data_IF_795751688513
#
_entry.id   IF_795751688513
#
_cell.length_a   1.000
_cell.length_b   1.000
_cell.length_c   1.000
_cell.angle_alpha   90.00
_cell.angle_beta   90.00
_cell.angle_gamma   90.00
#
_symmetry.space_group_name_H-M   'P 1'
#
loop_
_entity.id
_entity.type
_entity.pdbx_description
1 polymer ?
#
# COMPACT_ATOMS: atom_id res chain seq x y z
N UNK A 1 -40.63 -52.04 -11.61
CA UNK A 1 -39.91 -51.45 -9.86
C UNK A 1 -38.36 -51.12 -10.61
N UNK A 2 -37.93 -50.27 -11.48
CA UNK A 2 -36.63 -49.41 -11.42
C UNK A 2 -36.37 -48.44 -12.06
N UNK A 3 -36.48 -47.14 -11.28
CA UNK A 3 -36.60 -45.16 -11.43
C UNK A 3 -35.28 -45.44 -11.69
N UNK A 4 -34.63 -45.06 -12.47
CA UNK A 4 -33.32 -44.42 -12.30
C UNK A 4 -33.02 -43.32 -12.31
N UNK A 5 -32.56 -42.87 -11.01
CA UNK A 5 -32.54 -41.70 -10.06
C UNK A 5 -31.00 -41.22 -11.12
N UNK A 6 -31.32 -40.53 -11.87
CA UNK A 6 -29.76 -39.76 -12.72
C UNK A 6 -29.36 -38.52 -12.01
N UNK A 7 -28.23 -38.69 -11.74
CA UNK A 7 -27.48 -37.74 -10.49
C UNK A 7 -27.19 -36.72 -11.38
N UNK A 8 -27.86 -35.49 -11.12
CA UNK A 8 -27.29 -33.93 -11.26
C UNK A 8 -26.37 -33.64 -10.66
N UNK A 9 -25.34 -34.06 -10.79
CA UNK A 9 -23.60 -33.32 -10.33
C UNK A 9 -23.69 -31.93 -10.91
N UNK A 10 -24.72 -30.64 -10.45
CA UNK A 10 -23.57 -29.48 -10.88
C UNK A 10 -23.32 -29.06 -10.11
N UNK A 11 -22.19 -29.45 -9.23
CA UNK A 11 -21.26 -28.58 -8.28
C UNK A 11 -20.85 -27.54 -8.95
N UNK A 12 -21.26 -26.42 -8.57
CA UNK A 12 -20.93 -25.00 -9.25
C UNK A 12 -19.31 -24.81 -9.10
N UNK A 13 -19.22 -24.85 -10.50
CA UNK A 13 -17.76 -23.65 -10.34
C UNK A 13 -18.30 -22.49 -9.96
N UNK A 14 -18.67 -22.12 -8.25
CA UNK A 14 -18.42 -20.98 -7.80
C UNK A 14 -17.37 -20.39 -8.61
N UNK A 15 -17.72 -19.07 -9.57
CA UNK A 15 -16.66 -18.21 -10.13
C UNK A 15 -16.59 -17.67 -8.64
N UNK A 16 -15.26 -17.56 -8.54
CA UNK A 16 -14.54 -16.45 -7.59
C UNK A 16 -15.33 -15.07 -7.73
N UNK A 17 -15.58 -14.43 -6.80
CA UNK A 17 -16.70 -13.09 -6.80
C UNK A 17 -15.37 -11.67 -7.25
N UNK A 18 -13.72 -12.40 -7.46
CA UNK A 18 -12.81 -11.82 -7.77
C UNK A 18 -12.68 -11.96 -9.22
N UNK A 19 -12.51 -10.92 -10.28
CA UNK A 19 -12.44 -10.91 -11.58
C UNK A 19 -10.90 -10.36 -11.95
N UNK A 20 -10.65 -10.78 -12.82
CA UNK A 20 -8.95 -9.97 -13.38
C UNK A 20 -9.29 -10.15 -14.68
N UNK A 21 -10.26 -10.31 -15.31
CA UNK A 21 -11.26 -10.22 -16.70
C UNK A 21 -11.34 -9.35 -17.43
N UNK A 22 -10.72 -7.85 -17.05
CA UNK A 22 -10.46 -6.50 -17.81
C UNK A 22 -9.90 -5.73 -16.56
N UNK A 23 -9.21 -4.63 -16.98
CA UNK A 23 -8.44 -3.68 -16.43
C UNK A 23 -9.88 -3.05 -14.87
N UNK A 24 -10.74 -2.59 -15.63
CA UNK A 24 -11.80 -1.87 -15.33
C UNK A 24 -12.34 -3.13 -13.48
N UNK A 25 -12.08 -4.46 -14.29
CA UNK A 25 -12.77 -5.44 -12.98
C UNK A 25 -11.67 -5.73 -12.36
N UNK A 26 -10.21 -5.40 -12.35
CA UNK A 26 -9.47 -5.81 -11.14
C UNK A 26 -9.55 -4.72 -10.40
N UNK A 27 -9.95 -3.27 -11.23
CA UNK A 27 -9.86 -2.39 -10.10
C UNK A 27 -11.04 -2.28 -8.89
N UNK A 28 -12.56 -3.08 -9.56
CA UNK A 28 -13.83 -3.16 -9.15
C UNK A 28 -13.52 -4.46 -8.14
N UNK A 29 -12.13 -5.20 -7.88
CA UNK A 29 -11.89 -6.45 -7.51
C UNK A 29 -11.49 -5.54 -6.30
N UNK A 30 -10.54 -5.01 -6.43
CA UNK A 30 -9.62 -4.18 -5.18
C UNK A 30 -10.56 -3.55 -4.33
N UNK A 31 -11.52 -2.61 -4.94
CA UNK A 31 -12.45 -2.06 -4.05
C UNK A 31 -13.36 -3.30 -2.90
N UNK A 32 -13.61 -4.38 -4.32
CA UNK A 32 -14.75 -5.29 -3.39
C UNK A 32 -13.76 -6.24 -2.49
N UNK A 33 -12.54 -6.49 -2.12
CA UNK A 33 -11.74 -6.64 -1.28
C UNK A 33 -11.97 -6.02 0.24
N UNK A 34 -11.80 -4.68 0.03
CA UNK A 34 -11.66 -3.73 1.03
C UNK A 34 -12.95 -3.98 1.67
N UNK A 35 -14.32 -3.55 0.84
CA UNK A 35 -15.53 -3.79 1.57
C UNK A 35 -15.96 -4.95 2.35
N UNK A 36 -14.91 -6.33 1.98
CA UNK A 36 -15.17 -7.12 2.20
C UNK A 36 -14.66 -7.76 3.55
N UNK A 37 -13.64 -6.85 3.87
CA UNK A 37 -12.78 -6.93 4.77
C UNK A 37 -11.87 -7.97 4.69
N UNK A 38 -11.30 -8.07 2.96
CA UNK A 38 -10.27 -8.94 2.80
C UNK A 38 -8.96 -8.26 2.20
N UNK A 39 -8.83 -7.30 2.52
CA UNK A 39 -7.78 -6.32 2.02
C UNK A 39 -6.34 -7.16 1.96
N UNK A 40 -5.90 -7.94 2.85
CA UNK A 40 -4.95 -8.77 2.78
C UNK A 40 -4.67 -10.03 1.50
N UNK A 41 -5.52 -9.75 0.55
CA UNK A 41 -5.79 -10.27 -0.70
C UNK A 41 -5.32 -9.26 -1.96
N UNK A 42 -5.52 -7.90 -1.59
CA UNK A 42 -4.64 -6.59 -2.39
C UNK A 42 -3.41 -7.06 -3.31
N UNK A 43 -2.54 -7.50 -2.62
CA UNK A 43 -1.32 -7.57 -3.09
C UNK A 43 -1.29 -9.12 -4.31
N UNK A 44 -2.63 -9.92 -4.39
CA UNK A 44 -3.20 -10.82 -5.27
C UNK A 44 -3.10 -9.97 -6.84
N UNK A 45 -3.60 -8.98 -6.71
CA UNK A 45 -4.05 -7.90 -8.05
C UNK A 45 -2.65 -7.62 -8.65
N UNK A 46 -1.60 -7.73 -7.95
CA UNK A 46 -0.18 -6.97 -7.88
C UNK A 46 0.85 -8.00 -9.04
N UNK A 47 1.59 -7.40 -10.32
CA UNK A 47 1.79 -8.51 -10.67
C UNK A 47 3.32 -8.49 -10.13
N UNK A 48 4.12 -9.69 -9.83
CA UNK A 48 4.96 -10.41 -9.23
C UNK A 48 5.71 -10.94 -10.71
N UNK A 49 7.32 -10.49 -10.60
CA UNK A 49 8.30 -10.66 -11.48
C UNK A 49 8.77 -12.29 -10.98
N UNK A 50 8.70 -12.83 -9.67
CA UNK A 50 9.01 -14.00 -9.73
C UNK A 50 8.57 -14.66 -7.95
N UNK A 51 9.05 -15.79 -7.61
CA UNK A 51 8.63 -16.24 -6.35
C UNK A 51 8.68 -15.61 -5.13
N UNK A 52 10.06 -14.73 -4.93
CA UNK A 52 10.28 -14.08 -3.93
C UNK A 52 10.02 -12.81 -4.00
N UNK A 53 9.46 -12.00 -4.80
CA UNK A 53 8.39 -11.05 -5.06
C UNK A 53 7.11 -11.14 -4.70
N UNK A 54 6.55 -12.32 -5.36
CA UNK A 54 5.56 -13.00 -4.58
C UNK A 54 5.39 -13.15 -3.30
N UNK A 55 6.34 -13.63 -2.42
CA UNK A 55 6.38 -13.82 -1.04
C UNK A 55 6.45 -12.62 -0.25
N UNK A 56 7.25 -11.45 -0.82
CA UNK A 56 7.15 -10.04 -0.60
C UNK A 56 5.58 -9.86 -0.58
N UNK A 57 4.85 -9.49 -1.43
CA UNK A 57 3.58 -9.93 -1.51
C UNK A 57 2.92 -9.80 -0.34
N UNK A 58 3.07 -11.42 -0.42
CA UNK A 58 1.98 -12.00 0.71
C UNK A 58 2.37 -11.64 1.95
N UNK A 59 3.47 -10.68 2.63
CA UNK A 59 3.35 -10.56 3.41
C UNK A 59 2.90 -9.14 3.71
N UNK A 60 3.01 -8.36 2.55
CA UNK A 60 2.11 -7.10 2.52
C UNK A 60 1.19 -7.69 2.64
N UNK A 61 0.49 -8.11 2.32
CA UNK A 61 -0.81 -8.61 2.54
C UNK A 61 -1.57 -8.62 3.81
N UNK A 62 -0.27 -9.12 4.61
CA UNK A 62 -0.73 -9.48 5.98
C UNK A 62 -0.83 -8.78 6.84
N UNK A 63 -0.10 -7.50 6.53
CA UNK A 63 0.45 -6.32 7.41
C UNK A 63 -0.87 -5.55 6.84
N UNK A 64 -1.66 -5.24 5.29
CA UNK A 64 -2.78 -4.60 5.01
C UNK A 64 -4.05 -5.49 5.46
N UNK A 65 -4.03 -6.22 5.55
CA UNK A 65 -5.04 -6.91 6.41
C UNK A 65 -5.00 -6.47 8.31
N UNK A 66 -4.02 -6.63 8.48
CA UNK A 66 -3.63 -5.63 10.10
C UNK A 66 -4.18 -4.17 9.96
N UNK A 67 -3.90 -3.80 9.41
CA UNK A 67 -4.44 -2.57 9.17
C UNK A 67 -5.87 -2.11 9.00
N UNK A 68 -6.25 -3.03 8.22
CA UNK A 68 -8.13 -3.16 8.14
C UNK A 68 -8.64 -3.25 9.22
N UNK A 69 -7.96 -4.45 10.04
CA UNK A 69 -8.22 -4.28 11.66
C UNK A 69 -8.12 -3.44 12.46
N UNK A 70 -6.83 -2.51 12.69
CA UNK A 70 -6.27 -1.75 13.26
C UNK A 70 -8.02 -0.36 13.08
N UNK A 71 -8.42 0.00 11.94
CA UNK A 71 -9.00 0.72 11.07
C UNK A 71 -10.59 0.35 11.40
N UNK A 72 -10.91 -0.78 11.67
CA UNK A 72 -12.09 -1.33 12.46
C UNK A 72 -12.30 -0.97 13.62
N UNK A 73 -11.15 -1.38 14.60
CA UNK A 73 -11.41 -1.71 16.05
C UNK A 73 -11.50 0.27 16.47
N UNK A 74 -10.70 1.27 15.77
CA UNK A 74 -10.23 2.41 15.63
C UNK A 74 -11.85 2.89 15.47
N UNK A 75 -12.43 2.56 14.74
CA UNK A 75 -13.94 3.30 14.09
C UNK A 75 -14.98 2.91 15.37
N UNK A 76 -14.66 1.20 15.95
CA UNK A 76 -15.79 1.08 16.96
C UNK A 76 -15.19 1.98 18.47
N UNK A 77 -14.39 2.22 18.60
CA UNK A 77 -13.56 2.98 19.76
C UNK A 77 -14.13 4.45 20.08
N UNK A 78 -13.45 5.26 18.60
CA UNK A 78 -13.49 6.22 18.22
C UNK A 78 -14.74 6.82 17.75
N UNK A 79 -15.71 6.40 17.53
CA UNK A 79 -16.56 6.98 16.73
C UNK A 79 -17.07 8.43 16.06
N UNK A 80 -16.99 9.32 17.73
CA UNK A 80 -16.80 10.23 17.43
C UNK A 80 -15.73 11.34 16.74
N UNK A 81 -14.40 10.89 17.23
CA UNK A 81 -13.49 11.58 17.09
C UNK A 81 -13.04 11.16 15.38
N UNK A 82 -13.35 9.70 14.80
CA UNK A 82 -13.25 9.55 13.48
C UNK A 82 -14.42 10.07 12.60
N UNK A 83 -15.59 10.71 12.92
CA UNK A 83 -16.47 11.01 12.13
C UNK A 83 -16.07 13.15 12.09
N UNK A 84 -15.42 13.40 13.15
CA UNK A 84 -14.81 14.69 13.45
C UNK A 84 -13.59 14.77 12.24
N UNK A 85 -13.00 13.85 12.33
CA UNK A 85 -11.68 13.61 11.26
C UNK A 85 -12.33 13.34 9.52
N UNK A 86 -13.37 12.80 9.70
CA UNK A 86 -13.64 12.82 8.06
C UNK A 86 -14.77 13.85 7.76
N UNK A 87 -16.03 14.87 8.82
CA UNK A 87 -15.85 15.96 8.34
C UNK A 87 -14.82 16.88 8.24
N UNK A 88 -13.88 17.23 8.86
CA UNK A 88 -12.78 17.90 8.67
C UNK A 88 -11.79 17.77 6.85
N UNK A 89 -12.17 16.47 6.56
CA UNK A 89 -11.51 16.24 5.25
C UNK A 89 -12.39 16.26 3.94
N UNK A 90 -13.90 16.03 4.26
CA UNK A 90 -14.84 16.74 3.01
C UNK A 90 -15.22 18.10 3.53
N UNK A 91 -14.49 19.16 4.68
CA UNK A 91 -14.71 20.80 4.09
C UNK A 91 -13.65 20.80 3.46
N UNK A 92 -12.25 20.30 3.75
CA UNK A 92 -11.17 20.61 3.32
C UNK A 92 -10.82 20.31 1.77
N UNK A 93 -11.73 19.03 1.31
CA UNK A 93 -11.22 18.25 0.27
C UNK A 93 -12.67 19.70 -0.86
N UNK A 94 -13.95 19.99 -0.12
CA UNK A 94 -14.64 21.09 -1.13
C UNK A 94 -14.02 22.39 -0.99
N UNK A 95 -12.99 22.83 -0.09
CA UNK A 95 -12.41 24.01 -0.02
C UNK A 95 -11.21 24.09 -1.42
N UNK A 96 -11.25 23.06 -1.99
CA UNK A 96 -9.76 22.87 -2.68
C UNK A 96 -8.33 22.48 -2.21
N UNK A 97 -8.85 22.36 -0.52
CA UNK A 97 -7.11 22.40 0.20
C UNK A 97 -6.97 20.79 0.46
N UNK A 98 -7.80 19.86 -0.36
CA UNK A 98 -7.34 18.66 -0.12
C UNK A 98 -5.68 18.02 -0.13
N UNK A 99 -5.11 18.13 0.52
CA UNK A 99 -4.09 17.21 1.09
C UNK A 99 -4.48 16.02 1.04
N UNK A 100 -4.33 15.30 -0.15
CA UNK A 100 -3.99 14.27 -0.12
C UNK A 100 -3.04 13.43 0.11
N UNK A 101 -2.89 12.44 0.38
CA UNK A 101 -1.63 11.79 1.11
C UNK A 101 -0.73 11.78 -0.66
N UNK A 102 -0.99 11.32 -1.68
CA UNK A 102 -0.73 11.34 -2.73
C UNK A 102 -0.51 12.73 -3.11
N UNK A 103 -0.92 13.91 -2.90
CA UNK A 103 -0.93 14.98 -2.93
C UNK A 103 0.30 15.59 -2.42
N UNK A 104 0.64 15.13 -0.97
CA UNK A 104 1.98 15.61 -0.28
C UNK A 104 2.72 14.76 -0.72
N UNK A 105 2.57 13.24 -1.09
CA UNK A 105 3.70 12.42 -1.83
C UNK A 105 4.39 12.93 -2.86
N UNK A 106 3.58 13.39 -3.78
CA UNK A 106 3.79 13.78 -5.16
C UNK A 106 4.30 15.68 -4.86
N UNK A 107 3.99 16.05 -3.91
CA UNK A 107 4.91 17.37 -3.26
C UNK A 107 6.08 16.59 -3.31
N UNK A 108 6.45 16.08 -2.44
CA UNK A 108 7.70 15.56 -1.68
C UNK A 108 8.54 14.91 -2.72
N UNK A 109 8.44 14.48 -4.06
CA UNK A 109 8.29 13.80 -5.05
C UNK A 109 9.10 14.77 -6.39
N UNK A 110 8.25 16.05 -6.40
CA UNK A 110 8.74 16.56 -7.31
C UNK A 110 9.82 17.49 -7.37
N UNK A 111 10.33 18.04 -9.17
CA UNK A 111 11.58 18.66 -8.92
C UNK A 111 12.01 19.89 -8.04
N UNK A 112 12.74 19.64 -6.72
CA UNK A 112 13.43 20.86 -6.05
C UNK A 112 13.73 21.80 -6.81
N UNK A 113 12.79 22.49 -6.84
CA UNK A 113 12.92 23.62 -7.18
C UNK A 113 13.70 24.64 -6.45
N UNK A 114 15.24 24.83 -6.67
CA UNK A 114 15.66 25.59 -5.00
C UNK A 114 14.77 26.52 -4.19
N UNK A 115 14.79 25.74 -3.21
CA UNK A 115 15.32 26.63 -2.11
C UNK A 115 15.23 25.84 -0.95
N UNK A 116 15.98 25.38 -0.24
CA UNK A 116 16.25 24.93 1.34
C UNK A 116 17.52 24.74 1.59
N UNK A 117 18.10 26.07 2.28
CA UNK A 117 18.35 26.13 3.60
C UNK A 117 16.92 25.83 4.53
N UNK A 118 17.07 24.21 4.71
CA UNK A 118 15.77 23.95 5.83
C UNK A 118 16.06 23.43 6.62
N UNK A 119 17.21 23.56 7.50
CA UNK A 119 18.17 22.91 8.51
C UNK A 119 17.44 23.14 9.85
N UNK A 120 16.26 22.78 10.66
CA UNK A 120 15.14 23.15 11.57
C UNK A 120 14.32 21.91 11.91
N UNK A 121 13.86 21.67 13.27
CA UNK A 121 13.01 21.24 13.43
C UNK A 121 11.28 21.58 12.35
N UNK A 122 10.57 19.96 12.16
CA UNK A 122 9.22 20.11 11.69
C UNK A 122 8.87 21.54 12.99
N UNK A 123 7.82 22.21 12.36
CA UNK A 123 6.84 23.46 12.77
C UNK A 123 5.74 22.60 13.76
N UNK A 124 5.47 23.05 14.68
CA UNK A 124 4.34 22.57 15.25
C UNK A 124 3.13 22.41 14.58
N UNK A 125 2.76 23.16 13.65
CA UNK A 125 2.24 23.07 12.62
C UNK A 125 2.14 21.98 11.14
N UNK A 126 3.70 21.78 11.35
CA UNK A 126 3.56 20.76 10.48
C UNK A 126 3.77 19.35 11.21
N UNK A 127 4.12 19.17 12.33
CA UNK A 127 3.97 18.37 13.36
C UNK A 127 2.84 17.52 13.32
N UNK A 128 1.34 18.79 13.62
CA UNK A 128 -0.26 18.46 13.87
C UNK A 128 -0.73 18.02 12.51
N UNK A 129 -0.51 18.54 11.41
CA UNK A 129 -0.31 18.39 9.86
C UNK A 129 -0.52 17.04 9.86
N UNK A 130 1.37 16.32 10.27
CA UNK A 130 1.75 15.08 10.11
C UNK A 130 0.72 14.07 10.78
N UNK A 131 0.69 14.33 12.51
CA UNK A 131 -0.49 13.67 12.84
C UNK A 131 -1.83 13.74 12.74
N UNK A 132 -2.26 14.48 12.12
CA UNK A 132 -3.67 13.93 11.56
C UNK A 132 -3.63 13.76 10.28
N UNK A 133 -2.57 13.31 9.51
CA UNK A 133 -2.84 12.50 8.18
C UNK A 133 -2.50 11.19 8.65
N UNK A 134 -2.02 11.09 10.10
CA UNK A 134 -1.52 9.60 10.10
C UNK A 134 -2.80 8.93 10.99
N UNK A 135 -3.72 9.63 12.24
CA UNK A 135 -4.70 9.68 12.29
C UNK A 135 -6.21 9.32 11.31
N UNK A 136 -5.93 10.15 10.08
CA UNK A 136 -6.96 9.80 9.09
C UNK A 136 -6.34 8.56 8.57
N UNK A 137 -5.40 8.29 8.32
CA UNK A 137 -4.97 6.71 7.12
C UNK A 137 -5.18 5.71 8.19
N UNK A 138 -5.07 5.88 9.53
CA UNK A 138 -5.34 4.70 10.46
C UNK A 138 -6.95 4.52 10.99
N UNK A 139 -7.34 5.85 10.98
CA UNK A 139 -8.95 5.47 10.81
C UNK A 139 -9.60 5.10 9.93
N UNK A 140 -9.28 5.50 8.57
CA UNK A 140 -9.73 5.20 7.04
C UNK A 140 -9.27 4.82 6.20
N UNK A 141 -8.32 3.57 6.50
CA UNK A 141 -6.45 3.24 5.59
C UNK A 141 -7.52 3.03 4.19
N UNK A 142 -8.63 2.60 3.65
CA UNK A 142 -8.74 2.11 2.69
C UNK A 142 -10.12 2.73 1.98
N UNK A 143 -10.49 4.34 2.99
CA UNK A 143 -11.71 4.78 1.95
C UNK A 143 -11.29 5.56 1.27
N UNK A 144 -10.02 5.73 0.94
CA UNK A 144 -9.45 6.33 -0.28
C UNK A 144 -9.65 5.21 -1.49
N UNK A 145 -10.19 4.18 -1.43
CA UNK A 145 -10.44 3.40 -2.89
C UNK A 145 -11.37 3.23 -2.92
N UNK A 146 -12.40 3.51 -2.08
CA UNK A 146 -13.95 3.70 -2.26
C UNK A 146 -14.39 5.34 -2.30
N UNK A 147 -13.67 6.46 -1.93
CA UNK A 147 -14.04 7.68 -2.91
C UNK A 147 -13.58 7.98 -4.23
N UNK A 148 -11.95 7.32 -4.11
CA UNK A 148 -11.44 7.01 -5.65
C UNK A 148 -12.21 6.08 -7.01
N UNK A 149 -13.08 5.22 -6.68
CA UNK A 149 -13.75 4.50 -7.75
C UNK A 149 -14.16 4.97 -8.93
N UNK A 150 -14.50 5.88 -8.38
CA UNK A 150 -15.36 6.97 -9.27
C UNK A 150 -14.38 8.05 -10.51
N UNK A 151 -13.14 7.75 -9.74
CA UNK A 151 -12.09 9.19 -10.58
C UNK A 151 -11.16 8.50 -10.66
N UNK A 152 -11.43 6.64 -10.59
CA UNK A 152 -10.08 5.82 -11.34
C UNK A 152 -11.11 5.23 -12.87
N UNK A 153 -9.96 5.11 -13.85
CA UNK A 153 -10.31 4.72 -15.01
C UNK A 153 -9.60 3.98 -15.59
N UNK A 154 -9.37 3.18 -16.75
CA UNK A 154 -8.63 2.68 -17.39
C UNK A 154 -8.38 2.96 -19.10
N UNK A 155 -7.20 3.21 -19.22
CA UNK A 155 -7.49 3.33 -21.15
C UNK A 155 -6.08 2.77 -21.50
N UNK A 156 -6.77 1.45 -22.57
CA UNK A 156 -5.69 0.38 -22.90
C UNK A 156 -4.90 1.26 -23.99
N UNK A 157 -3.68 0.74 -23.59
CA UNK A 157 -2.70 1.54 -24.41
C UNK A 157 -2.21 0.49 -25.50
N UNK A 158 -2.35 -1.15 -25.21
CA UNK A 158 -2.46 -2.42 -26.27
C UNK A 158 -3.30 -3.03 -25.73
N UNK A 159 -3.85 -3.96 -26.55
CA UNK A 159 -4.88 -5.21 -26.42
C UNK A 159 -4.40 -6.02 -24.68
N UNK A 160 -3.41 -5.88 -24.12
CA UNK A 160 -2.48 -6.57 -23.48
C UNK A 160 -1.55 -5.74 -21.58
N UNK A 161 -2.38 -4.05 -22.55
CA UNK A 161 -1.91 -3.17 -21.63
C UNK A 161 -2.08 -2.28 -21.33
N UNK A 162 -2.75 -1.71 -20.00
CA UNK A 162 -3.70 -0.27 -19.78
C UNK A 162 -2.66 0.67 -18.54
N UNK A 163 -3.25 1.90 -18.78
CA UNK A 163 -3.01 3.05 -18.20
C UNK A 163 -4.13 3.16 -17.06
N UNK A 164 -3.90 3.18 -15.41
CA UNK A 164 -4.84 3.49 -14.78
C UNK A 164 -4.93 4.89 -14.74
N UNK A 165 -6.11 5.81 -15.01
CA UNK A 165 -6.14 7.21 -15.37
C UNK A 165 -7.12 7.26 -13.83
N UNK A 166 -6.99 8.95 -13.38
CA UNK A 166 -7.33 9.22 -12.07
C UNK A 166 -7.93 10.98 -13.19
N UNK A 167 -9.32 10.76 -12.95
CA UNK A 167 -9.95 12.07 -13.29
C UNK A 167 -9.40 12.55 -15.11
N UNK A 168 -8.99 11.33 -15.62
CA UNK A 168 -8.84 11.39 -17.31
C UNK A 168 -7.25 12.05 -17.16
N UNK A 169 -6.36 11.77 -16.02
CA UNK A 169 -5.34 12.14 -15.61
C UNK A 169 -3.94 11.00 -15.78
N UNK A 170 -3.28 10.71 -15.85
CA UNK A 170 -2.43 9.99 -15.71
C UNK A 170 -1.81 9.76 -14.04
N UNK A 171 -2.16 8.49 -13.67
CA UNK A 171 -1.63 8.49 -11.90
C UNK A 171 -0.70 7.98 -12.08
N UNK A 172 0.16 9.50 -10.94
CA UNK A 172 2.20 9.24 -11.45
C UNK A 172 2.75 9.30 -12.49
N UNK A 173 2.25 11.18 -13.12
CA UNK A 173 3.56 10.93 -14.34
C UNK A 173 4.96 10.83 -14.04
N UNK A 174 5.45 10.56 -15.35
CA UNK A 174 4.68 10.40 -16.84
C UNK A 174 4.67 9.14 -16.84
N UNK A 175 4.56 8.31 -16.19
CA UNK A 175 4.37 6.74 -17.39
C UNK A 175 2.70 6.28 -16.55
N UNK A 176 2.52 6.32 -15.86
CA UNK A 176 1.07 6.12 -15.43
C UNK A 176 1.58 4.95 -13.91
N UNK A 177 0.60 4.62 -13.65
CA UNK A 177 0.09 2.94 -12.78
C UNK A 177 0.09 2.53 -14.00
N UNK A 178 0.95 1.25 -14.25
CA UNK A 178 0.35 0.91 -15.89
C UNK A 178 -0.35 -0.57 -15.49
N UNK A 179 -1.16 -1.48 -15.82
CA UNK A 179 -1.75 -2.85 -15.84
C UNK A 179 -1.65 -3.91 -16.93
N UNK A 180 -1.20 -5.00 -16.94
CA UNK A 180 -1.00 -5.96 -17.90
C UNK A 180 -1.80 -7.45 -17.91
N UNK A 181 -1.88 -7.56 -18.93
CA UNK A 181 -2.85 -9.39 -18.75
C UNK A 181 -1.51 -10.32 -18.89
N UNK A 182 -1.93 -11.32 -18.47
CA UNK A 182 -0.88 -12.50 -18.58
C UNK A 182 -1.56 -13.50 -18.99
N UNK A 183 -0.45 -14.29 -19.27
CA UNK A 183 -1.21 -16.12 -20.32
C UNK A 183 -2.13 -16.48 -19.55
N UNK A 184 -2.54 -16.51 -18.62
CA UNK A 184 -3.83 -17.06 -18.01
C UNK A 184 -4.85 -15.71 -18.39
N UNK A 185 -5.22 -15.38 -18.77
CA UNK A 185 -6.01 -13.96 -19.15
C UNK A 185 -5.93 -13.05 -18.11
N UNK A 186 -5.84 -12.99 -17.18
CA UNK A 186 -5.73 -11.96 -15.63
C UNK A 186 -5.44 -10.87 -15.97
N UNK A 187 -5.55 -9.77 -15.86
CA UNK A 187 -4.96 -8.26 -15.90
C UNK A 187 -4.34 -8.04 -14.15
N UNK A 188 -3.24 -7.54 -14.35
CA UNK A 188 -2.45 -6.86 -12.48
C UNK A 188 -2.06 -6.41 -12.44
N UNK A 189 -2.01 -5.40 -11.54
CA UNK A 189 -0.92 -3.91 -12.01
C UNK A 189 0.37 -3.94 -11.58
N UNK A 190 1.56 -3.31 -12.47
CA UNK A 190 2.67 -3.27 -12.23
C UNK A 190 3.28 -2.12 -11.75
N UNK A 191 3.96 -2.69 -10.81
CA UNK A 191 4.67 -1.78 -10.12
C UNK A 191 5.78 -1.18 -10.67
N UNK A 192 5.78 0.19 -10.98
CA UNK A 192 7.38 0.59 -11.81
C UNK A 192 8.14 0.38 -10.96
N UNK A 193 8.89 -0.45 -10.81
CA UNK A 193 10.33 -0.66 -10.23
C UNK A 193 11.22 0.00 -11.07
N UNK A 194 11.32 -0.05 -12.25
CA UNK A 194 12.05 0.21 -13.01
C UNK A 194 12.95 1.84 -12.99
N UNK A 195 11.76 2.44 -12.19
CA UNK A 195 11.86 3.95 -12.48
C UNK A 195 13.04 4.63 -11.44
N UNK A 196 13.80 5.48 -11.64
CA UNK A 196 14.74 6.26 -11.52
C UNK A 196 13.96 7.17 -9.97
N UNK A 197 14.70 6.44 -8.15
CA UNK A 197 14.51 6.81 -7.74
C UNK A 197 13.82 5.23 -6.79
N UNK A 198 12.90 4.46 -7.30
CA UNK A 198 12.73 3.27 -7.06
C UNK A 198 13.61 2.16 -7.27
N UNK A 199 13.95 2.10 -8.59
CA UNK A 199 14.84 1.41 -8.81
C UNK A 199 15.98 0.57 -8.04
N UNK A 200 16.73 1.75 -7.45
CA UNK A 200 17.86 1.76 -6.12
C UNK A 200 17.26 1.40 -4.75
N UNK A 201 16.32 1.26 -4.38
CA UNK A 201 15.56 1.12 -3.18
C UNK A 201 14.96 -0.45 -3.96
N UNK A 202 14.16 -0.97 -4.95
CA UNK A 202 13.61 -2.38 -4.82
C UNK A 202 14.31 -2.96 -4.31
N UNK A 203 14.33 -4.33 -3.97
CA UNK A 203 15.06 -5.28 -4.18
C UNK A 203 15.56 -6.43 -5.17
N UNK A 204 16.84 -6.92 -5.21
CA UNK A 204 16.75 -7.40 -6.72
C UNK A 204 17.55 -8.92 -5.61
N UNK A 205 17.79 -9.54 -4.84
CA UNK A 205 18.53 -10.45 -4.60
C UNK A 205 17.63 -10.97 -3.52
N UNK A 206 17.70 -12.68 -3.60
CA UNK A 206 16.83 -13.25 -2.56
C UNK A 206 16.58 -12.95 -1.33
N UNK A 207 18.31 -12.62 -0.94
CA UNK A 207 18.59 -11.89 0.31
C UNK A 207 17.84 -10.54 0.80
N UNK A 208 17.58 -9.30 0.13
CA UNK A 208 17.13 -8.60 -0.07
C UNK A 208 15.41 -8.78 0.12
N UNK A 209 14.90 -9.53 -0.71
CA UNK A 209 13.43 -9.61 -0.32
C UNK A 209 13.62 -10.09 1.27
N UNK A 210 14.40 -11.06 1.74
CA UNK A 210 13.77 -11.67 2.88
C UNK A 210 13.78 -10.60 4.15
N UNK A 211 15.18 -9.48 3.87
CA UNK A 211 15.37 -8.48 4.27
C UNK A 211 13.67 -6.96 4.51
N UNK A 212 13.69 -7.38 3.70
CA UNK A 212 12.13 -6.65 3.45
C UNK A 212 10.94 -7.30 3.86
N UNK A 213 10.62 -8.20 3.57
CA UNK A 213 9.84 -9.40 4.46
C UNK A 213 10.00 -9.19 5.38
N UNK A 214 10.82 -9.34 6.27
CA UNK A 214 11.31 -9.02 7.48
C UNK A 214 10.81 -7.68 8.28
N UNK A 215 11.05 -6.40 7.49
CA UNK A 215 10.56 -5.18 8.06
C UNK A 215 9.22 -5.28 7.68
N UNK A 216 8.31 -5.68 6.67
CA UNK A 216 7.14 -5.61 6.65
C UNK A 216 6.53 -6.48 7.66
N UNK A 217 7.10 -7.44 8.15
CA UNK A 217 6.52 -8.82 9.33
C UNK A 217 6.64 -7.58 10.93
N UNK A 218 7.81 -6.83 10.75
CA UNK A 218 7.61 -5.91 11.90
C UNK A 218 6.84 -5.30 12.34
N UNK A 219 6.72 -4.66 11.11
CA UNK A 219 5.65 -3.25 10.93
C UNK A 219 4.37 -4.01 11.39
N UNK A 220 3.81 -4.88 10.49
CA UNK A 220 2.27 -5.80 10.94
C UNK A 220 2.18 -5.78 11.85
N UNK A 221 3.75 -6.79 12.92
CA UNK A 221 3.57 -7.17 14.50
C UNK A 221 2.77 -5.28 15.47
N UNK A 222 3.68 -4.59 14.92
CA UNK A 222 3.40 -3.43 15.66
C UNK A 222 2.07 -2.56 15.39
N UNK A 223 1.22 -2.96 14.11
CA UNK A 223 0.05 -2.56 13.96
C UNK A 223 -1.40 -3.71 14.83
N UNK A 224 -0.40 -4.66 15.19
CA UNK A 224 -1.51 -6.02 15.91
C UNK A 224 -1.61 -5.39 17.04
N UNK A 225 -0.27 -5.35 17.60
CA UNK A 225 -0.08 -4.55 19.18
C UNK A 225 -0.63 -3.34 19.43
N UNK A 226 -0.87 -2.62 18.48
CA UNK A 226 -1.66 -1.01 18.39
C UNK A 226 -3.21 -1.26 18.37
N UNK A 227 -3.42 -2.35 17.39
CA UNK A 227 -4.73 -3.16 17.70
C UNK A 227 -5.42 -3.56 19.01
N UNK A 228 -4.86 -4.09 19.43
CA UNK A 228 -4.98 -4.66 20.60
C UNK A 228 -4.82 -3.55 21.90
N UNK A 229 -4.17 -2.65 21.72
CA UNK A 229 -4.28 -1.64 22.63
C UNK A 229 -5.27 -0.76 22.48
N UNK A 230 -6.10 -0.62 21.47
CA UNK A 230 -7.11 0.20 21.26
C UNK A 230 -8.47 -0.58 21.97
N UNK A 231 -8.27 -1.68 21.17
CA UNK A 231 -9.21 -2.81 22.11
C UNK A 231 -9.69 -2.50 23.27
N UNK A 232 -8.35 -2.98 23.57
CA UNK A 232 -8.03 -3.07 25.34
C UNK A 232 -8.38 -1.66 26.38
N UNK A 233 -8.49 -0.63 25.16
CA UNK A 233 -8.54 0.70 25.93
C UNK A 233 -7.49 1.36 26.13
N UNK A 234 -6.64 0.36 25.98
CA UNK A 234 -4.52 1.25 26.91
C UNK A 234 -4.08 2.42 26.21
N UNK A 235 -5.09 2.85 24.53
CA UNK A 235 -5.20 4.41 24.15
C UNK A 235 -6.55 4.62 24.46
N UNK A 236 -6.59 6.09 24.62
CA UNK A 236 -7.77 6.59 25.13
C UNK A 236 -8.58 7.48 24.13
N UNK A 237 -7.68 7.78 22.99
CA UNK A 237 -7.47 9.13 22.17
C UNK A 237 -7.40 8.26 20.34
N UNK A 238 -7.42 9.15 19.62
CA UNK A 238 -7.11 9.01 18.01
C UNK A 238 -5.40 9.16 18.02
N UNK A 239 -5.26 10.54 18.61
CA UNK A 239 -3.99 11.22 19.08
C UNK A 239 -2.94 10.31 19.72
N UNK A 240 -3.71 9.68 20.41
CA UNK A 240 -2.57 8.19 21.11
C UNK A 240 -2.40 7.23 20.54
N UNK A 241 -3.32 7.16 19.65
CA UNK A 241 -3.22 5.81 18.66
C UNK A 241 -1.97 6.18 17.62
N UNK A 242 -1.65 7.95 17.54
CA UNK A 242 -0.96 8.06 16.12
C UNK A 242 0.54 7.89 16.57
N UNK A 243 0.86 8.79 17.75
CA UNK A 243 1.80 8.65 19.15
C UNK A 243 2.54 7.38 19.24
N UNK A 244 1.70 6.36 19.71
CA UNK A 244 2.06 5.00 20.26
C UNK A 244 2.57 4.69 18.81
N UNK A 245 1.93 4.74 17.42
CA UNK A 245 1.94 4.13 16.11
C UNK A 245 3.73 4.53 15.48
N UNK A 246 3.79 6.18 15.73
CA UNK A 246 5.58 6.39 15.93
C UNK A 246 6.17 6.36 16.38
N UNK A 247 6.11 5.94 18.12
CA UNK A 247 7.37 5.54 18.95
C UNK A 247 7.45 4.21 18.84
N UNK A 248 6.19 3.23 18.65
CA UNK A 248 6.73 1.72 17.81
C UNK A 248 6.88 1.29 16.43
N UNK A 249 6.72 2.12 15.76
CA UNK A 249 7.58 2.19 14.41
C UNK A 249 8.78 2.29 13.79
N UNK A 250 8.82 4.07 14.85
CA UNK A 250 10.37 4.77 14.40
C UNK A 250 11.67 3.49 14.57
N UNK A 251 11.55 3.29 15.67
CA UNK A 251 12.72 2.20 16.23
C UNK A 251 12.89 0.93 14.98
N UNK A 252 12.18 0.35 14.87
CA UNK A 252 12.30 -1.09 13.83
C UNK A 252 12.64 -0.47 12.25
N UNK A 253 11.88 0.36 11.96
CA UNK A 253 11.90 1.35 10.33
C UNK A 253 13.42 1.57 10.15
N UNK A 254 13.80 2.63 11.65
CA UNK A 254 15.38 2.79 11.63
C UNK A 254 16.65 1.88 11.26
N UNK A 255 16.02 0.59 12.18
CA UNK A 255 17.07 -0.18 12.05
C UNK A 255 17.17 -1.11 10.72
N UNK A 256 16.07 -1.43 9.61
CA UNK A 256 16.08 -2.13 8.50
C UNK A 256 16.30 -0.72 7.62
N UNK A 257 16.53 0.75 7.63
CA UNK A 257 16.87 1.61 6.67
C UNK A 257 18.70 1.55 6.77
N UNK A 258 19.33 1.26 8.30
CA UNK A 258 20.53 0.99 8.54
C UNK A 258 20.97 -0.01 7.89
N UNK A 259 20.21 -1.41 8.15
CA UNK A 259 20.44 -2.78 7.51
C UNK A 259 20.68 -2.83 6.10
N UNK A 260 19.65 -2.48 5.38
CA UNK A 260 19.74 -2.12 4.38
C UNK A 260 21.10 -1.10 3.29
N UNK A 261 21.40 0.07 4.48
CA UNK A 261 22.65 0.64 3.55
C UNK A 261 23.65 -0.07 3.83
N UNK A 262 23.71 -0.90 5.26
CA UNK A 262 25.26 -1.74 5.36
C UNK A 262 25.29 -3.05 3.85
N UNK A 263 24.05 -3.67 3.94
CA UNK A 263 24.29 -4.48 2.58
C UNK A 263 24.58 -3.95 1.38
N UNK A 264 24.35 -2.76 1.15
CA UNK A 264 24.55 -1.89 -0.39
C UNK A 264 26.17 -1.41 0.26
N UNK A 265 26.49 -0.92 1.12
CA UNK A 265 28.07 -0.71 1.11
C UNK A 265 28.84 -1.88 1.03
N UNK A 266 28.22 -3.03 1.82
CA UNK A 266 29.38 -4.22 1.32
C UNK A 266 29.17 -4.76 -0.01
N UNK A 267 27.56 -4.84 -0.73
CA UNK A 267 28.10 -5.38 -1.92
C UNK A 267 28.64 -4.56 -2.99
N UNK A 268 28.80 -3.24 -2.91
CA UNK A 268 29.85 -2.16 -3.61
C UNK A 268 31.11 -2.35 -2.90
N UNK A 269 31.48 -2.76 -1.64
CA UNK A 269 33.16 -2.81 -1.60
C UNK A 269 33.52 -4.24 -2.27
N UNK A 270 32.51 -5.38 -2.19
CA UNK A 270 32.98 -6.38 -2.91
C UNK A 270 32.99 -5.87 -4.70
N UNK A 271 31.89 -5.54 -5.11
CA UNK A 271 31.88 -5.58 -6.27
C UNK A 271 33.32 -4.44 -6.85
N UNK A 272 33.59 -3.32 -6.37
CA UNK A 272 35.09 -2.63 -6.26
C UNK A 272 36.10 -3.59 -6.55
N UNK A 273 36.31 -4.57 -5.48
CA UNK A 273 37.17 -5.53 -5.44
C UNK A 273 37.20 -6.56 -6.37
N UNK A 274 35.90 -7.12 -6.79
CA UNK A 274 36.11 -7.84 -8.04
C UNK A 274 36.42 -6.92 -9.58
N UNK A 275 36.42 -6.18 -9.27
CA UNK A 275 37.21 -5.17 -10.80
C UNK A 275 38.53 -5.08 -10.74
N UNK A 276 39.06 -4.93 -9.58
CA UNK A 276 40.34 -4.72 -9.32
C UNK A 276 41.16 -6.08 -8.75
N UNK A 277 40.96 -7.18 -9.04
CA UNK A 277 41.55 -8.34 -8.87
C UNK A 277 42.12 -8.62 -10.11
N UNK A 278 43.50 -8.88 -10.52
CA UNK A 278 44.25 -9.63 -11.80
C UNK A 278 43.84 -10.93 -11.85
N UNK A 279 43.33 -11.24 -13.44
CA UNK A 279 43.10 -12.76 -13.49
C UNK A 279 44.45 -13.81 -13.72
#
# INVERSE_FOLDING_TARGET
MTVVCLGACLLGCERSPYSQASPDETIQTARLMVERGEASRLPDLIWAANEDERRLFTHLGRMLGSLQKLGVAIQAKFPQEVGELKARAEEAANKGQSTSLLSQMTQSMGPQRGNRRRQGPPSDAERSAFDDTLSNLFADPYGFLERSSERLSTVYITDNTAAVMWDKKPVLPPLGLAMKQETNGDWYIVIPTALPGISSAWPRSKEEYQVWGSLITTLDKTIIDLTADVELGRVTTLDEVSKRAGEKAFIPAAMVFYAFGQLRDAQKKEAAQSVTAPK
#
